data_IF_595402291461
#
_entry.id   IF_595402291461
#
_cell.length_a   1.000
_cell.length_b   1.000
_cell.length_c   1.000
_cell.angle_alpha   90.00
_cell.angle_beta   90.00
_cell.angle_gamma   90.00
#
_symmetry.space_group_name_H-M   'P 1'
#
loop_
_entity.id
_entity.type
_entity.pdbx_description
1 polymer ?
#
# COMPACT_ATOMS: atom_id res chain seq x y z
N UNK A 1 13.80 13.94 3.68
CA UNK A 1 12.33 13.51 4.00
C UNK A 1 11.38 14.80 3.73
N UNK A 2 10.30 15.37 3.12
CA UNK A 2 9.64 16.34 2.77
C UNK A 2 8.35 15.74 4.23
N UNK A 3 7.73 17.21 4.57
CA UNK A 3 6.54 17.14 5.44
C UNK A 3 5.57 16.01 4.67
N UNK A 4 5.33 16.00 3.79
CA UNK A 4 4.34 15.11 2.74
C UNK A 4 4.69 13.83 3.16
N UNK A 5 5.96 13.97 2.41
CA UNK A 5 6.31 12.12 3.15
C UNK A 5 5.82 11.75 3.88
N UNK A 6 6.61 12.82 5.01
CA UNK A 6 6.38 11.97 6.68
C UNK A 6 5.14 11.89 6.91
N UNK A 7 4.16 12.66 6.79
CA UNK A 7 2.50 12.31 6.96
C UNK A 7 2.50 11.37 6.32
N UNK A 8 2.06 10.95 4.80
CA UNK A 8 2.22 9.77 4.17
C UNK A 8 2.65 8.61 5.13
N UNK A 9 4.15 8.44 5.35
CA UNK A 9 4.94 7.31 6.28
C UNK A 9 3.60 7.18 7.61
N UNK A 10 3.55 8.12 8.29
CA UNK A 10 2.98 8.11 9.45
C UNK A 10 1.87 7.11 9.22
N UNK A 11 0.85 7.97 8.32
CA UNK A 11 -0.47 6.86 7.86
C UNK A 11 -0.13 5.90 7.55
N UNK A 12 0.64 5.31 6.69
CA UNK A 12 0.99 3.72 6.15
C UNK A 12 1.59 3.19 7.51
N UNK A 13 2.28 3.55 8.09
CA UNK A 13 2.42 2.68 9.40
C UNK A 13 1.04 2.28 10.47
N UNK A 14 0.49 3.22 10.36
CA UNK A 14 -1.04 3.05 10.58
C UNK A 14 -1.79 1.85 10.07
N UNK A 15 -1.44 2.00 8.86
CA UNK A 15 -2.19 0.64 8.08
C UNK A 15 -1.56 -0.64 8.31
N UNK A 16 -0.18 -0.65 8.76
CA UNK A 16 0.49 -1.95 9.17
C UNK A 16 1.69 -1.99 8.35
N UNK A 17 1.89 -1.06 7.52
CA UNK A 17 3.35 -0.77 6.57
C UNK A 17 4.35 -0.22 7.43
N UNK A 18 4.72 -0.56 8.22
CA UNK A 18 5.94 -0.11 8.89
C UNK A 18 7.12 0.00 8.34
N UNK A 19 8.06 1.22 8.27
CA UNK A 19 9.55 1.69 7.71
C UNK A 19 9.30 2.92 8.02
N UNK A 20 10.93 2.59 8.37
CA UNK A 20 11.26 4.12 8.78
C UNK A 20 11.84 5.12 7.69
N UNK A 21 12.55 4.06 6.44
CA UNK A 21 12.95 4.40 5.55
C UNK A 21 12.17 4.36 3.89
N UNK A 22 11.82 5.13 3.28
CA UNK A 22 11.55 4.58 1.81
C UNK A 22 11.90 3.50 1.05
N UNK A 23 13.03 3.86 1.09
CA UNK A 23 13.92 2.97 0.56
C UNK A 23 13.47 1.41 1.02
N UNK A 24 13.25 1.31 1.67
CA UNK A 24 12.62 -0.29 2.76
C UNK A 24 11.50 -0.45 2.00
N UNK A 25 10.89 0.28 1.41
CA UNK A 25 9.43 0.06 0.89
C UNK A 25 9.70 -1.01 -0.23
N UNK A 26 11.11 -0.78 -1.10
CA UNK A 26 10.78 -1.44 -2.30
C UNK A 26 11.71 -2.76 -2.17
N UNK A 27 10.01 -3.95 -2.45
CA UNK A 27 10.93 -5.49 -1.93
C UNK A 27 9.97 -5.77 -0.29
N UNK A 28 9.27 -4.82 0.10
CA UNK A 28 8.58 -5.14 1.27
C UNK A 28 7.59 -6.60 1.66
N UNK A 29 7.83 -7.07 2.19
CA UNK A 29 6.55 -8.39 2.06
C UNK A 29 5.24 -7.66 3.28
N UNK A 30 4.29 -7.37 2.97
CA UNK A 30 2.96 -7.02 3.52
C UNK A 30 2.11 -8.23 4.17
N UNK A 31 1.54 -8.90 4.94
CA UNK A 31 1.09 -10.10 5.28
C UNK A 31 -0.77 -9.78 4.52
N UNK A 32 -0.90 -10.63 3.94
CA UNK A 32 -2.18 -10.39 2.67
C UNK A 32 -3.42 -9.57 4.15
N UNK A 33 -3.45 -10.58 5.10
CA UNK A 33 -4.69 -10.04 6.38
C UNK A 33 -4.53 -8.73 6.75
N UNK A 34 -3.75 -8.06 6.94
CA UNK A 34 -3.18 -6.77 7.48
C UNK A 34 -3.98 -5.97 7.20
N UNK A 35 -3.96 -6.33 5.14
CA UNK A 35 -4.70 -5.08 4.15
C UNK A 35 -6.24 -5.40 4.05
N UNK A 36 -6.36 -6.44 4.79
CA UNK A 36 -8.03 -6.81 4.56
C UNK A 36 -8.68 -6.12 6.15
N UNK A 37 -8.48 -6.23 7.33
CA UNK A 37 -9.16 -5.27 7.84
C UNK A 37 -9.83 -4.58 7.59
N UNK A 38 -11.35 -4.80 7.99
CA UNK A 38 -12.65 -3.57 7.98
C UNK A 38 -11.97 -2.54 8.97
N UNK A 39 -12.10 -3.13 10.49
CA UNK A 39 -11.91 -2.12 11.78
C UNK A 39 -10.67 -1.31 11.09
N UNK A 40 -10.12 -1.58 10.84
CA UNK A 40 -8.86 -0.88 10.74
C UNK A 40 -8.65 0.56 9.79
N UNK A 41 -9.42 0.06 8.68
CA UNK A 41 -9.95 1.24 7.85
C UNK A 41 -10.62 2.23 8.31
N UNK A 42 -11.65 1.40 9.37
CA UNK A 42 -12.43 2.31 10.16
C UNK A 42 -12.18 3.41 10.59
N UNK A 43 -11.23 3.04 11.24
CA UNK A 43 -10.11 3.84 12.15
C UNK A 43 -9.31 4.94 11.79
N UNK A 44 -9.05 4.41 10.28
CA UNK A 44 -8.04 5.62 9.76
C UNK A 44 -8.70 6.09 9.28
N UNK A 45 -9.78 6.00 9.23
CA UNK A 45 -10.67 7.33 8.25
C UNK A 45 -10.50 8.70 8.64
N UNK A 46 -10.59 8.96 10.14
CA UNK A 46 -10.31 10.53 10.70
C UNK A 46 -8.97 10.85 9.99
N UNK A 47 -7.52 9.67 10.17
CA UNK A 47 -6.73 10.56 9.62
C UNK A 47 -6.24 11.22 7.95
N UNK A 48 -7.46 11.12 7.28
CA UNK A 48 -7.43 10.84 5.87
C UNK A 48 -8.17 12.61 6.01
N UNK A 49 -8.77 13.20 6.72
CA UNK A 49 -8.99 14.23 6.88
C UNK A 49 -8.26 15.29 7.49
N UNK A 50 -7.17 14.88 8.21
CA UNK A 50 -5.64 15.38 8.62
C UNK A 50 -4.94 15.71 7.02
N UNK A 51 -4.91 14.60 6.51
CA UNK A 51 -4.56 14.52 4.97
C UNK A 51 -4.53 14.84 3.86
N UNK A 52 -6.00 15.58 3.57
CA UNK A 52 -6.57 16.30 3.30
C UNK A 52 -6.03 18.04 3.09
N UNK A 53 -5.40 18.28 3.76
CA UNK A 53 -4.27 19.53 4.17
C UNK A 53 -3.19 19.83 3.30
N UNK A 54 -2.57 18.61 3.37
CA UNK A 54 -1.65 18.31 2.68
C UNK A 54 -1.44 18.01 0.93
N UNK A 55 -2.66 17.69 0.43
CA UNK A 55 -2.37 17.08 -1.34
C UNK A 55 -3.67 18.12 -1.49
N UNK A 56 -3.38 18.36 -2.91
CA UNK A 56 -3.83 19.85 -3.81
C UNK A 56 -5.48 19.10 -3.56
N UNK A 57 -6.49 19.98 -3.58
CA UNK A 57 -7.69 19.69 -3.89
C UNK A 57 -8.81 18.99 -4.35
N UNK A 58 -9.25 18.05 -3.83
CA UNK A 58 -9.65 16.73 -4.16
C UNK A 58 -9.14 15.27 -4.48
N UNK A 59 -7.66 15.37 -4.67
CA UNK A 59 -7.34 14.28 -4.55
C UNK A 59 -6.93 13.24 -4.17
N UNK A 60 -7.28 13.16 -2.57
CA UNK A 60 -7.30 12.44 -1.57
C UNK A 60 -8.91 11.75 -1.19
N UNK A 61 -9.46 12.83 -1.81
CA UNK A 61 -11.25 12.76 -1.56
C UNK A 61 -11.01 11.67 -2.65
N UNK A 62 -10.89 12.16 -3.89
CA UNK A 62 -10.77 10.80 -4.88
C UNK A 62 -10.33 9.83 -4.82
N UNK A 63 -9.06 9.47 -4.01
CA UNK A 63 -8.49 8.42 -3.71
C UNK A 63 -9.05 7.72 -2.97
N UNK A 64 -9.94 7.87 -1.85
CA UNK A 64 -11.09 7.72 -1.16
C UNK A 64 -12.22 6.64 -1.27
N UNK A 65 -12.84 7.75 -2.34
CA UNK A 65 -14.15 7.22 -3.11
C UNK A 65 -13.89 6.07 -4.55
N UNK A 66 -12.52 6.33 -4.81
CA UNK A 66 -11.86 5.22 -5.32
C UNK A 66 -11.76 3.62 -4.85
N UNK A 67 -10.95 3.15 -3.57
CA UNK A 67 -10.99 2.60 -3.27
C UNK A 67 -12.49 2.25 -2.34
N UNK A 68 -13.46 3.34 -1.89
CA UNK A 68 -15.03 2.60 -1.50
C UNK A 68 -15.65 2.24 -3.00
N UNK A 69 -15.20 2.48 -3.89
CA UNK A 69 -16.25 2.05 -4.98
C UNK A 69 -15.89 0.49 -5.50
N UNK A 70 -14.99 -0.32 -5.10
CA UNK A 70 -14.80 -1.81 -5.27
C UNK A 70 -14.65 -2.18 -4.23
N UNK A 71 -15.04 -1.59 -3.13
CA UNK A 71 -15.78 -1.99 -1.73
C UNK A 71 -15.61 -3.39 -0.82
N UNK A 72 -14.82 -4.39 -1.38
CA UNK A 72 -14.94 -5.72 -0.96
C UNK A 72 -13.26 -5.69 0.17
N UNK A 73 -12.69 -4.66 -0.23
CA UNK A 73 -11.25 -4.22 0.72
C UNK A 73 -11.09 -2.85 0.65
N UNK A 74 -11.66 -2.04 1.00
CA UNK A 74 -11.72 -0.63 1.05
C UNK A 74 -9.92 -0.19 1.84
N UNK A 75 -9.75 -0.76 2.56
CA UNK A 75 -8.40 -0.45 3.25
C UNK A 75 -7.19 -1.40 1.77
N UNK A 76 -7.11 -1.79 1.49
CA UNK A 76 -6.34 -2.41 0.71
C UNK A 76 -5.93 -1.77 -0.63
N UNK A 77 -7.38 -1.29 -1.17
CA UNK A 77 -7.74 -0.50 -1.96
C UNK A 77 -6.70 1.06 -1.56
N UNK A 78 -7.21 1.70 -0.80
CA UNK A 78 -6.65 2.65 -0.34
C UNK A 78 -5.36 2.74 -0.36
N UNK A 79 -4.58 2.04 0.38
CA UNK A 79 -3.38 1.85 0.07
C UNK A 79 -2.65 1.64 -1.08
N UNK A 80 -2.87 0.43 -1.71
CA UNK A 80 -2.70 0.37 -3.23
C UNK A 80 -2.66 1.71 -3.81
N UNK A 81 -3.56 2.99 -4.11
CA UNK A 81 -3.75 4.08 -4.56
C UNK A 81 -2.73 5.01 -4.16
N UNK A 82 -2.41 5.07 -2.62
CA UNK A 82 -1.84 6.11 -2.21
C UNK A 82 -0.08 5.56 -2.15
N UNK A 83 0.02 4.39 -2.47
CA UNK A 83 1.39 3.83 -3.11
C UNK A 83 1.60 4.12 -4.41
N UNK A 84 0.57 3.96 -5.24
CA UNK A 84 0.78 4.41 -6.55
C UNK A 84 1.05 5.96 -6.92
N UNK A 85 0.76 6.64 -6.19
CA UNK A 85 0.87 7.99 -6.50
C UNK A 85 2.40 8.48 -5.72
N UNK A 86 2.88 7.68 -4.99
CA UNK A 86 4.20 7.81 -4.60
C UNK A 86 5.29 7.24 -5.21
N UNK A 87 4.67 6.26 -6.49
CA UNK A 87 5.72 5.70 -7.40
C UNK A 87 6.23 4.13 -6.73
N UNK A 88 5.14 3.86 -6.58
CA UNK A 88 5.32 1.93 -5.70
C UNK A 88 4.02 1.32 -5.93
N UNK A 89 4.58 -0.12 -6.77
CA UNK A 89 3.18 -0.83 -7.26
C UNK A 89 3.18 -2.06 -5.64
N UNK A 90 1.81 -2.54 -5.93
CA UNK A 90 1.54 -3.60 -5.11
C UNK A 90 1.06 -4.52 -5.32
N UNK A 91 2.21 -5.96 -5.19
CA UNK A 91 1.66 -7.29 -6.05
C UNK A 91 1.13 -8.54 -5.19
N UNK A 92 0.28 -8.82 -5.49
CA UNK A 92 0.54 -10.37 -4.94
C UNK A 92 0.65 -11.13 -5.12
N UNK A 93 1.58 -12.09 -3.78
CA UNK A 93 2.46 -13.18 -4.15
C UNK A 93 2.01 -14.67 -3.01
N UNK A 94 2.39 -15.62 -2.96
CA UNK A 94 2.29 -16.36 -2.13
C UNK A 94 3.61 -17.48 -2.23
N UNK A 95 3.97 -17.63 -0.99
CA UNK A 95 5.05 -18.22 -0.62
C UNK A 95 4.00 -19.95 0.02
N UNK A 96 4.86 -20.78 -0.33
CA UNK A 96 4.96 -21.94 0.19
C UNK A 96 5.32 -22.53 1.60
N UNK A 97 4.26 -23.05 2.51
CA UNK A 97 4.07 -22.79 4.19
C UNK A 97 3.74 -24.74 4.50
N UNK A 98 4.36 -25.66 3.75
CA UNK A 98 4.35 -26.66 3.87
C UNK A 98 2.92 -27.75 3.39
N UNK A 99 2.60 -28.26 4.40
CA UNK A 99 1.24 -29.33 3.54
C UNK A 99 0.25 -29.30 4.84
N UNK A 100 -1.04 -29.62 4.57
CA UNK A 100 -2.05 -29.67 5.13
C UNK A 100 -2.07 -31.15 5.99
N UNK A 101 -2.43 -31.79 6.86
CA UNK A 101 -2.68 -32.60 7.02
C UNK A 101 -3.14 -33.77 6.44
N UNK A 102 -4.05 -33.23 5.25
CA UNK A 102 -4.67 -33.74 3.70
C UNK A 102 -3.63 -34.12 2.94
N UNK A 103 -2.69 -34.01 2.75
CA UNK A 103 -1.52 -33.63 2.07
C UNK A 103 -1.38 -32.27 0.72
N UNK A 104 -2.38 -31.30 1.47
CA UNK A 104 -2.19 -30.64 0.23
C UNK A 104 -1.54 -29.42 0.44
N UNK A 105 -0.54 -28.58 -0.46
CA UNK A 105 0.25 -27.74 -0.22
C UNK A 105 -0.52 -26.55 0.14
N UNK A 106 0.16 -25.80 1.43
CA UNK A 106 -0.33 -24.63 2.13
C UNK A 106 0.41 -23.51 1.43
N UNK A 107 -0.09 -22.17 1.75
CA UNK A 107 0.58 -21.23 1.06
C UNK A 107 0.52 -20.15 2.13
N UNK A 108 1.20 -19.42 2.39
CA UNK A 108 1.14 -17.68 3.06
C UNK A 108 0.77 -16.73 2.02
N UNK A 109 -0.16 -16.03 1.99
CA UNK A 109 -0.33 -14.93 1.27
C UNK A 109 0.06 -13.42 1.77
N UNK A 110 0.53 -12.74 0.86
CA UNK A 110 1.85 -11.75 1.24
C UNK A 110 1.39 -10.92 -0.56
N UNK A 111 1.37 -8.87 0.43
CA UNK A 111 1.52 -7.92 -1.15
C UNK A 111 3.05 -8.11 -1.04
N UNK A 112 3.82 -7.88 -2.18
CA UNK A 112 5.02 -7.25 -2.29
C UNK A 112 5.08 -5.98 -2.64
N UNK A 113 5.78 -4.67 -2.04
CA UNK A 113 5.91 -3.63 -2.73
C UNK A 113 6.65 -3.09 -3.94
N UNK A 114 6.98 -2.86 -5.07
CA UNK A 114 7.89 -2.67 -5.93
C UNK A 114 7.80 -1.20 -6.37
N UNK A 115 9.04 -0.46 -6.45
CA UNK A 115 9.24 0.88 -7.02
C UNK A 115 9.60 0.73 -8.68
N UNK A 116 8.19 1.59 -8.49
CA UNK A 116 7.31 2.02 -10.02
C UNK A 116 8.96 2.30 -10.91
N UNK A 117 9.00 1.73 -11.66
CA UNK A 117 10.16 2.67 -12.52
C UNK A 117 9.76 3.68 -13.22
N UNK A 118 10.08 4.32 -13.63
CA UNK A 118 9.89 5.75 -14.64
C UNK A 118 10.09 5.77 -16.38
N UNK A 119 8.65 6.11 -17.02
CA UNK A 119 9.47 6.01 -18.55
C UNK A 119 10.97 6.85 -18.78
N UNK A 120 10.93 7.79 -17.98
CA UNK A 120 12.32 8.30 -18.01
C UNK A 120 13.18 7.93 -17.53
N UNK A 121 13.50 7.51 -16.71
CA UNK A 121 14.52 6.54 -16.17
C UNK A 121 14.80 5.50 -16.97
N UNK A 122 14.14 4.75 -18.22
CA UNK A 122 14.22 3.74 -19.06
C UNK A 122 14.77 4.54 -19.90
N UNK A 123 14.65 5.93 -20.35
CA UNK A 123 15.13 6.83 -21.50
C UNK A 123 16.46 7.29 -21.32
N UNK A 124 16.93 7.30 -20.05
CA UNK A 124 18.06 7.53 -19.42
C UNK A 124 18.92 6.54 -19.71
N UNK A 125 18.49 5.39 -19.24
CA UNK A 125 19.56 4.03 -19.48
C UNK A 125 19.80 4.12 -21.10
N UNK A 126 19.10 3.71 -21.72
CA UNK A 126 18.97 3.66 -23.22
C UNK A 126 20.13 4.76 -24.32
N UNK A 127 19.61 5.72 -23.55
CA UNK A 127 21.35 6.91 -23.92
C UNK A 127 22.37 6.57 -23.64
#
# INVERSE_FOLDING_TARGET
MTETQQIVKEFLNKCGIVFEDYKMLDGMLIPRETLLSQEKYENIKEDLAKMKKMYSSGALTALQKSAEVKQKWPLLNLVRQILKSNNYNMEPIRKSNGYTKEGKKKYLRFFIIKKIKSTKDVEVEVN
#
